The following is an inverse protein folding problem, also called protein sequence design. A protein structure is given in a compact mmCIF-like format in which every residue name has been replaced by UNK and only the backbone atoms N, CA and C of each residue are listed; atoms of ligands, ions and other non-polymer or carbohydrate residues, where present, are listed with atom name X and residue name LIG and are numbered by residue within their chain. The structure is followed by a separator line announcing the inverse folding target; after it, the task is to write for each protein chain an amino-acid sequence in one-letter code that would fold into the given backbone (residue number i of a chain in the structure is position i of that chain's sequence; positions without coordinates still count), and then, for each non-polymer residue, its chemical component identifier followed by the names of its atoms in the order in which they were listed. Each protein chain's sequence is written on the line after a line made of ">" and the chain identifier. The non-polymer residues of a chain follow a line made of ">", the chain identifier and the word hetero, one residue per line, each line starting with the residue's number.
data_IF_982841394633
#
_entry.id   IF_982841394633
#
_cell.length_a   1.000
_cell.length_b   1.000
_cell.length_c   1.000
_cell.angle_alpha   90.00
_cell.angle_beta   90.00
_cell.angle_gamma   90.00
#
_symmetry.space_group_name_H-M   'P 1'
#
loop_
_entity.id
_entity.type
_entity.pdbx_description
1 polymer ?
#
# COMPACT_ATOMS: atom_id res chain seq x y z
N UNK A 1 -5.81 5.08 4.37
CA UNK A 1 -7.58 5.11 5.60
C UNK A 1 -8.40 7.05 5.39
N UNK A 2 -7.26 7.80 5.84
CA UNK A 2 -7.61 9.10 5.69
C UNK A 2 -7.68 9.45 4.20
N UNK A 3 -6.77 9.68 3.52
CA UNK A 3 -6.75 9.28 1.73
C UNK A 3 -8.32 8.97 1.23
N UNK A 4 -8.33 7.95 1.53
CA UNK A 4 -9.17 7.34 0.94
C UNK A 4 -10.90 7.45 1.27
N UNK A 5 -10.82 8.32 2.65
CA UNK A 5 -12.07 9.13 2.85
C UNK A 5 -12.36 10.45 2.84
N UNK A 6 -11.09 11.07 2.45
CA UNK A 6 -10.60 12.59 2.31
C UNK A 6 -10.36 12.64 0.99
N UNK A 7 -9.76 12.18 0.22
CA UNK A 7 -9.41 11.86 -0.89
C UNK A 7 -8.12 12.72 -1.35
N UNK A 8 -7.35 13.20 -0.24
CA UNK A 8 -5.91 13.11 -0.63
C UNK A 8 -5.23 12.87 0.93
N UNK A 9 -3.62 12.97 -0.03
CA UNK A 9 -3.05 12.51 2.07
C UNK A 9 -3.07 13.70 3.03
N UNK A 10 -2.82 12.96 3.85
CA UNK A 10 -2.90 14.16 4.77
C UNK A 10 -1.73 15.37 4.97
N UNK A 11 -0.77 15.26 4.69
CA UNK A 11 0.08 15.70 4.56
C UNK A 11 0.85 16.20 3.40
N UNK A 12 -0.45 16.50 2.37
CA UNK A 12 -0.02 17.04 1.23
C UNK A 12 0.54 18.41 0.60
N UNK A 13 1.69 18.78 0.22
CA UNK A 13 2.05 20.17 0.18
C UNK A 13 2.72 20.14 -1.44
N UNK A 14 3.26 21.72 -1.55
CA UNK A 14 3.90 21.88 -2.77
C UNK A 14 5.21 21.02 -3.54
N UNK A 15 5.73 20.99 -1.95
CA UNK A 15 7.19 20.89 -1.87
C UNK A 15 7.72 19.37 -0.86
N UNK A 16 8.49 18.51 -1.41
CA UNK A 16 8.86 17.51 -0.31
C UNK A 16 9.20 17.73 0.54
N UNK A 17 9.89 18.99 1.02
CA UNK A 17 10.72 19.40 2.20
C UNK A 17 9.50 19.91 3.09
N UNK A 18 8.44 20.56 2.71
CA UNK A 18 7.12 20.56 3.30
C UNK A 18 6.58 19.65 4.02
N UNK A 19 6.19 18.76 2.85
CA UNK A 19 5.51 17.52 3.61
C UNK A 19 6.49 17.17 4.56
N UNK A 20 7.63 17.02 4.66
CA UNK A 20 8.48 15.99 5.54
C UNK A 20 8.24 17.28 7.24
N UNK A 21 8.68 18.07 6.21
CA UNK A 21 8.51 18.91 7.80
C UNK A 21 6.45 18.93 8.49
N UNK A 22 5.76 18.71 7.57
CA UNK A 22 4.25 18.36 8.45
C UNK A 22 4.52 17.20 8.85
N UNK A 23 4.83 15.88 8.06
CA UNK A 23 5.23 15.03 9.28
C UNK A 23 5.52 14.71 10.04
N UNK A 24 6.75 15.56 10.17
CA UNK A 24 7.83 15.25 12.01
C UNK A 24 7.04 16.30 12.68
N UNK A 25 5.81 17.20 12.33
CA UNK A 25 5.17 18.01 13.00
C UNK A 25 3.90 17.65 13.30
N UNK A 26 3.43 16.38 13.18
CA UNK A 26 2.26 15.79 12.70
C UNK A 26 0.96 16.44 13.50
N UNK A 27 1.34 16.29 15.05
CA UNK A 27 0.36 16.80 16.02
C UNK A 27 -0.54 18.29 16.14
N UNK A 28 0.46 19.01 15.26
CA UNK A 28 0.03 20.44 15.05
C UNK A 28 -0.21 20.49 13.25
N UNK A 29 0.09 19.72 12.38
CA UNK A 29 -0.31 19.34 10.98
C UNK A 29 -1.72 18.83 10.67
N UNK A 30 -1.73 17.61 11.46
CA UNK A 30 -2.88 16.62 11.02
C UNK A 30 -4.13 16.87 11.63
N UNK A 31 -5.02 17.82 10.64
CA UNK A 31 -6.18 18.83 10.14
C UNK A 31 -7.46 17.60 9.42
N UNK A 32 -8.28 17.26 10.12
CA UNK A 32 -9.54 16.87 8.83
C UNK A 32 -10.63 18.36 8.55
N UNK A 33 -10.64 18.03 7.07
CA UNK A 33 -11.29 18.91 6.07
C UNK A 33 -12.65 19.48 7.10
N UNK A 34 -13.25 20.63 7.23
CA UNK A 34 -14.51 20.80 7.83
C UNK A 34 -15.36 20.22 6.69
N UNK A 35 -15.72 20.07 5.44
CA UNK A 35 -16.36 19.67 4.13
C UNK A 35 -16.67 18.06 3.73
N UNK A 36 -15.30 17.69 4.53
CA UNK A 36 -15.22 15.91 4.50
C UNK A 36 -16.40 15.20 5.80
N UNK A 37 -17.60 14.79 5.69
CA UNK A 37 -18.44 14.22 6.64
C UNK A 37 -17.37 12.83 7.39
N UNK A 38 -16.40 12.69 8.06
CA UNK A 38 -16.32 11.91 8.45
C UNK A 38 -16.94 11.45 9.89
N UNK A 39 -17.34 9.84 9.73
CA UNK A 39 -17.85 9.15 11.33
C UNK A 39 -16.31 9.36 12.73
N UNK A 40 -17.09 9.66 13.52
CA UNK A 40 -16.32 10.00 15.25
C UNK A 40 -15.29 8.56 15.28
N UNK A 41 -15.66 7.52 15.05
CA UNK A 41 -14.64 6.29 14.91
C UNK A 41 -13.58 5.94 13.47
N UNK A 42 -13.97 7.08 12.52
CA UNK A 42 -12.64 6.75 12.16
C UNK A 42 -11.82 7.93 11.50
N UNK A 43 -12.31 8.94 12.61
CA UNK A 43 -11.72 10.12 12.66
C UNK A 43 -10.53 9.56 14.14
N UNK A 44 -11.21 9.10 14.81
CA UNK A 44 -10.87 8.22 15.92
C UNK A 44 -9.39 7.41 15.62
N UNK A 45 -9.83 6.54 14.97
CA UNK A 45 -8.92 5.32 14.28
C UNK A 45 -7.74 6.48 13.16
N UNK A 46 -8.08 6.94 12.60
CA UNK A 46 -6.69 7.41 12.29
C UNK A 46 -6.11 8.64 13.17
N UNK A 47 -6.45 8.98 14.11
CA UNK A 47 -5.56 9.63 15.15
C UNK A 47 -4.72 8.61 16.07
N UNK A 48 -5.27 7.18 16.06
CA UNK A 48 -4.53 6.36 16.97
C UNK A 48 -3.63 5.40 15.73
N UNK A 49 -3.65 6.00 14.33
CA UNK A 49 -2.91 5.59 13.28
C UNK A 49 -1.54 6.33 13.24
N UNK A 50 -2.00 7.67 13.10
CA UNK A 50 -0.92 8.94 13.08
C UNK A 50 -0.61 9.11 14.32
N UNK A 51 0.38 8.49 15.53
CA UNK A 51 0.55 8.98 16.35
C UNK A 51 2.19 8.46 16.43
N UNK A 52 2.26 8.56 17.57
CA UNK A 52 3.99 8.68 18.56
C UNK A 52 4.17 6.91 18.51
N UNK A 53 5.32 6.40 18.43
CA UNK A 53 5.51 4.49 18.51
C UNK A 53 4.57 4.16 19.96
N UNK A 54 4.54 4.82 20.89
CA UNK A 54 4.42 4.38 22.39
C UNK A 54 2.88 4.08 22.46
N UNK A 55 2.35 5.11 21.47
CA UNK A 55 0.77 4.84 21.51
C UNK A 55 0.37 3.84 20.28
N UNK A 56 0.96 3.50 19.03
CA UNK A 56 0.70 2.48 18.19
C UNK A 56 0.00 1.49 18.60
N UNK A 57 -1.26 1.12 17.69
CA UNK A 57 -1.95 -0.15 17.86
C UNK A 57 -1.47 -1.46 17.21
N UNK A 58 -1.78 -2.09 18.08
CA UNK A 58 -1.38 -3.67 17.33
C UNK A 58 -2.65 -3.95 16.66
N UNK A 59 -2.16 -5.06 16.42
CA UNK A 59 -2.93 -5.70 15.43
C UNK A 59 -4.40 -6.19 16.45
N UNK A 60 -4.33 -6.50 17.16
CA UNK A 60 -5.60 -7.17 18.25
C UNK A 60 -6.28 -5.86 18.19
N UNK A 61 -6.01 -4.70 19.00
CA UNK A 61 -6.42 -3.34 18.87
C UNK A 61 -6.78 -2.72 17.55
N UNK A 62 -6.36 -2.92 16.56
CA UNK A 62 -6.98 -2.27 15.37
C UNK A 62 -8.24 -3.08 15.38
N UNK A 63 -8.22 -4.31 15.22
CA UNK A 63 -9.58 -5.48 14.96
C UNK A 63 -10.40 -5.36 15.93
N UNK A 64 -10.13 -4.70 17.56
CA UNK A 64 -11.17 -4.64 17.97
C UNK A 64 -11.97 -3.30 18.22
N UNK A 65 -11.26 -1.90 17.01
CA UNK A 65 -11.61 -0.83 17.10
C UNK A 65 -12.89 -0.58 16.57
N UNK A 66 -13.71 0.28 17.00
CA UNK A 66 -15.28 0.66 17.19
C UNK A 66 -15.27 0.64 15.42
N UNK A 67 -14.49 1.28 14.79
CA UNK A 67 -14.83 1.30 13.20
C UNK A 67 -14.97 0.40 12.48
N UNK A 68 -14.79 -0.88 12.93
CA UNK A 68 -14.63 -2.05 12.53
C UNK A 68 -15.85 -2.97 13.13
N UNK A 69 -17.16 -2.32 13.41
CA UNK A 69 -18.06 -2.98 14.41
C UNK A 69 -18.46 -4.03 13.11
N UNK A 70 -18.63 -4.95 14.03
CA UNK A 70 -19.70 -6.12 12.59
C UNK A 70 -18.68 -6.46 11.97
N UNK A 71 -17.47 -6.22 11.84
CA UNK A 71 -16.53 -6.57 10.93
C UNK A 71 -15.90 -8.19 11.66
N UNK A 72 -16.64 -9.50 10.85
CA UNK A 72 -15.55 -10.95 11.16
C UNK A 72 -14.34 -10.88 10.67
N UNK A 73 -13.62 -11.56 11.32
CA UNK A 73 -12.19 -10.83 10.78
C UNK A 73 -11.81 -12.78 10.24
N UNK A 74 -12.54 -13.31 10.52
CA UNK A 74 -12.41 -15.28 10.31
C UNK A 74 -13.03 -15.61 9.34
N UNK A 75 -13.92 -14.85 8.81
CA UNK A 75 -14.49 -15.36 7.34
C UNK A 75 -14.43 -13.52 6.20
N UNK A 76 -13.66 -12.54 6.77
CA UNK A 76 -13.65 -11.88 5.40
C UNK A 76 -13.10 -11.82 4.25
N UNK A 77 -12.52 -12.73 4.21
CA UNK A 77 -12.61 -13.43 2.63
C UNK A 77 -13.64 -14.10 1.91
N UNK A 78 -14.60 -14.45 2.48
CA UNK A 78 -15.46 -14.98 1.75
C UNK A 78 -16.55 -14.12 1.34
N UNK A 79 -17.01 -12.95 2.29
CA UNK A 79 -17.62 -11.68 2.10
C UNK A 79 -17.65 -11.62 0.20
N UNK A 80 -18.52 -10.86 -0.16
CA UNK A 80 -18.38 -10.65 -1.65
C UNK A 80 -17.74 -8.51 -1.30
N UNK A 81 -17.11 -8.62 -2.42
CA UNK A 81 -16.38 -7.42 -2.02
C UNK A 81 -16.63 -6.11 -2.53
N UNK A 82 -16.90 -4.98 -2.19
CA UNK A 82 -17.54 -3.84 -2.84
C UNK A 82 -17.22 -3.57 -3.97
N UNK A 83 -16.18 -3.54 -4.69
CA UNK A 83 -16.15 -3.82 -6.24
C UNK A 83 -15.21 -4.97 -7.08
N UNK A 84 -15.92 -5.29 -7.69
CA UNK A 84 -15.86 -6.56 -8.49
C UNK A 84 -14.97 -5.71 -10.02
N UNK A 85 -14.04 -5.96 -10.56
CA UNK A 85 -13.24 -5.40 -11.46
C UNK A 85 -13.92 -6.40 -12.99
N UNK A 86 -14.00 -6.07 -13.80
CA UNK A 86 -14.90 -6.27 -15.42
C UNK A 86 -13.46 -6.28 -15.84
N UNK A 87 -13.04 -7.31 -15.92
CA UNK A 87 -12.28 -8.56 -16.90
C UNK A 87 -12.61 -8.80 -18.50
N UNK A 88 -12.15 -7.86 -19.26
CA UNK A 88 -12.46 -8.32 -20.79
C UNK A 88 -11.83 -9.67 -21.42
N UNK A 89 -10.82 -10.07 -20.39
CA UNK A 89 -10.00 -11.07 -21.21
C UNK A 89 -9.05 -11.76 -19.92
N UNK A 90 -7.95 -12.49 -20.09
CA UNK A 90 -7.58 -13.22 -18.74
C UNK A 90 -5.94 -12.43 -18.84
N UNK A 91 -5.53 -11.04 -20.39
CA UNK A 91 -4.46 -10.27 -20.43
C UNK A 91 -4.93 -9.02 -20.47
N UNK A 92 -6.07 -8.50 -19.75
CA UNK A 92 -6.63 -7.42 -19.65
C UNK A 92 -6.29 -6.56 -18.86
N UNK A 93 -5.62 -5.46 -18.92
CA UNK A 93 -4.58 -4.42 -18.81
C UNK A 93 -5.08 -3.28 -18.47
N UNK A 94 -6.84 -2.60 -18.23
CA UNK A 94 -7.28 -1.85 -18.46
C UNK A 94 -7.10 -0.73 -17.00
N UNK A 95 -7.58 -1.62 -15.89
CA UNK A 95 -7.04 -1.40 -14.49
C UNK A 95 -5.54 -0.97 -14.05
N UNK A 96 -4.28 -1.04 -15.13
CA UNK A 96 -3.41 -0.71 -14.79
C UNK A 96 -2.56 0.57 -15.55
N UNK A 97 -1.93 1.53 -15.22
CA UNK A 97 -1.50 2.74 -16.23
C UNK A 97 -0.35 2.18 -16.93
N UNK A 98 -0.54 2.34 -18.55
CA UNK A 98 0.24 1.93 -19.39
C UNK A 98 0.94 3.34 -20.20
N UNK A 99 0.62 4.60 -19.92
CA UNK A 99 1.66 5.70 -20.73
C UNK A 99 2.83 5.63 -20.02
N UNK A 100 3.04 5.19 -18.58
CA UNK A 100 4.23 5.51 -17.69
C UNK A 100 5.44 4.54 -18.14
N UNK A 101 4.95 3.71 -19.26
CA UNK A 101 6.42 2.88 -19.64
C UNK A 101 6.87 3.29 -21.14
N UNK A 102 7.04 4.65 -21.94
CA UNK A 102 7.47 5.23 -22.59
C UNK A 102 8.51 5.41 -22.92
N UNK A 103 8.69 5.86 -21.46
CA UNK A 103 10.28 6.73 -20.80
C UNK A 103 11.25 5.82 -20.47
N UNK A 104 11.04 4.19 -20.09
CA UNK A 104 11.85 3.45 -19.70
C UNK A 104 13.49 3.22 -20.65
N UNK A 105 14.18 3.85 -19.86
CA UNK A 105 15.43 3.51 -20.93
C UNK A 105 15.80 2.02 -20.65
N UNK A 106 16.50 1.26 -22.37
CA UNK A 106 16.70 -0.27 -22.13
C UNK A 106 17.64 -0.71 -21.17
N UNK A 107 18.46 0.54 -21.02
CA UNK A 107 19.57 0.04 -20.34
C UNK A 107 19.62 0.78 -18.49
N UNK A 108 19.68 0.56 -17.45
CA UNK A 108 19.66 1.89 -16.75
C UNK A 108 21.48 2.30 -16.70
N UNK A 109 21.38 4.15 -16.38
CA UNK A 109 22.34 4.48 -16.34
C UNK A 109 23.08 3.85 -15.05
N UNK A 110 24.45 4.00 -15.37
CA UNK A 110 25.72 3.27 -14.78
C UNK A 110 25.77 2.12 -14.44
N UNK A 111 24.55 0.92 -15.31
CA UNK A 111 25.24 -0.15 -15.54
C UNK A 111 26.27 -0.57 -16.36
N UNK A 112 27.34 -1.01 -15.10
CA UNK A 112 29.07 -1.80 -15.72
C UNK A 112 28.38 -3.00 -16.09
N UNK A 113 28.71 -3.28 -17.92
CA UNK A 113 28.37 -4.23 -18.17
C UNK A 113 29.24 -5.34 -18.43
N UNK A 114 30.41 -5.05 -17.98
CA UNK A 114 31.75 -5.91 -17.75
C UNK A 114 32.09 -6.46 -16.57
N UNK A 115 31.68 -7.89 -16.54
CA UNK A 115 32.44 -9.02 -15.83
C UNK A 115 31.19 -9.98 -15.20
N UNK A 116 31.49 -10.81 -14.71
CA UNK A 116 30.80 -12.30 -14.17
C UNK A 116 30.86 -12.13 -12.63
N UNK A 117 31.30 -10.84 -12.35
CA UNK A 117 30.70 -10.74 -10.80
C UNK A 117 29.44 -9.97 -10.34
N UNK A 118 29.13 -9.38 -11.72
CA UNK A 118 27.61 -8.45 -11.77
C UNK A 118 26.28 -10.30 -11.36
N UNK A 119 26.31 -11.09 -11.52
CA UNK A 119 25.68 -11.84 -11.60
C UNK A 119 25.32 -12.50 -10.27
N UNK A 120 26.78 -12.09 -9.46
CA UNK A 120 26.39 -12.73 -7.84
C UNK A 120 25.35 -12.21 -6.73
N UNK A 121 25.09 -10.94 -7.40
CA UNK A 121 23.66 -10.74 -7.04
C UNK A 121 22.16 -11.05 -7.19
N UNK A 122 22.57 -12.25 -8.25
CA UNK A 122 21.14 -12.83 -8.16
C UNK A 122 21.48 -14.69 -8.50
N UNK A 123 22.57 -14.51 -7.32
CA UNK A 123 22.77 -16.29 -6.61
C UNK A 123 21.61 -16.56 -5.96
N UNK A 124 20.71 -17.65 -6.00
CA UNK A 124 19.52 -17.77 -4.86
C UNK A 124 18.25 -17.01 -5.60
N UNK A 125 17.83 -16.37 -6.52
CA UNK A 125 17.27 -15.53 -6.99
C UNK A 125 16.01 -16.11 -7.64
N UNK A 126 16.59 -17.11 -8.12
CA UNK A 126 15.36 -18.20 -8.86
C UNK A 126 14.75 -19.22 -7.95
N UNK A 127 13.29 -19.14 -7.85
CA UNK A 127 12.03 -19.66 -7.36
C UNK A 127 11.24 -20.62 -8.28
N UNK A 128 11.51 -21.50 -7.83
CA UNK A 128 10.33 -22.81 -8.35
C UNK A 128 9.51 -23.43 -7.55
N UNK A 129 7.53 -22.72 -7.60
CA UNK A 129 6.81 -22.61 -6.65
C UNK A 129 6.54 -24.33 -6.45
N UNK A 130 6.51 -25.31 -7.81
CA UNK A 130 6.21 -26.60 -7.82
C UNK A 130 7.41 -27.14 -8.46
N UNK A 131 8.18 -27.84 -7.44
CA UNK A 131 8.98 -29.02 -8.16
C UNK A 131 7.76 -30.15 -8.69
N UNK A 132 8.28 -30.57 -9.45
CA UNK A 132 7.82 -31.88 -10.18
C UNK A 132 8.36 -32.84 -9.81
N UNK A 133 7.80 -33.89 -8.31
CA UNK A 133 8.66 -35.14 -8.04
C UNK A 133 8.24 -35.77 -9.04
N UNK A 134 9.63 -36.22 -10.41
CA UNK A 134 9.26 -37.17 -11.51
C UNK A 134 9.19 -38.78 -11.06
N UNK A 135 8.30 -39.08 -9.66
CA UNK A 135 7.86 -40.14 -9.45
C UNK A 135 6.22 -40.10 -9.03
N UNK A 136 5.70 -39.38 -9.44
CA UNK A 136 4.09 -39.77 -9.44
C UNK A 136 3.29 -39.31 -10.88
N UNK A 137 3.99 -40.49 -11.67
CA UNK A 137 2.68 -41.35 -12.47
C UNK A 137 3.15 -42.97 -12.37
#
# INVERSE_FOLDING_TARGET
>A
MFECLVGYPPFCSETTHETYKKIIDWKNHLVFPDDVHLSREAEDLIRRLICGQDQRLNVEHIKQHHFFYGVDWATIRNIDAPFIPHLRSITDTSYFPTEEYENVPEQPAGADTSGAHKDLAFLGYTFKRFSINSHAF
#
